data_IF_629296474814
#
_entry.id   IF_629296474814
#
_cell.length_a   1.000
_cell.length_b   1.000
_cell.length_c   1.000
_cell.angle_alpha   90.00
_cell.angle_beta   90.00
_cell.angle_gamma   90.00
#
_symmetry.space_group_name_H-M   'P 1'
#
loop_
_entity.id
_entity.type
_entity.pdbx_description
1 polymer ?
#
# COMPACT_ATOMS: atom_id res chain seq x y z
N UNK A 1 24.36 -4.61 0.43
CA UNK A 1 23.85 -4.93 -0.96
C UNK A 1 24.02 -6.38 -1.29
N UNK A 2 22.68 -7.07 -2.08
CA UNK A 2 22.31 -8.47 -2.01
C UNK A 2 22.14 -8.39 -3.81
N UNK A 3 23.05 -9.35 -3.86
CA UNK A 3 23.59 -9.53 -5.41
C UNK A 3 22.33 -10.31 -6.11
N UNK A 4 22.52 -10.11 -7.40
CA UNK A 4 20.84 -10.64 -8.22
C UNK A 4 21.33 -10.82 -9.30
N UNK A 5 21.20 -12.24 -10.16
CA UNK A 5 21.88 -12.34 -11.42
C UNK A 5 20.60 -12.27 -12.31
N UNK A 6 19.99 -11.85 -13.01
CA UNK A 6 18.74 -11.83 -14.17
C UNK A 6 19.73 -11.89 -15.47
N UNK A 7 18.43 -12.82 -16.33
CA UNK A 7 19.10 -12.96 -17.85
C UNK A 7 20.83 -12.95 -18.10
N UNK A 8 21.69 -13.50 -17.36
CA UNK A 8 23.35 -13.43 -17.19
C UNK A 8 24.05 -11.76 -16.80
N UNK A 9 23.12 -11.18 -16.62
CA UNK A 9 23.67 -9.36 -15.95
C UNK A 9 23.40 -9.50 -14.54
N UNK A 10 24.35 -8.48 -13.67
CA UNK A 10 24.38 -8.39 -12.61
C UNK A 10 24.00 -7.59 -12.17
N UNK A 11 22.94 -7.70 -11.09
CA UNK A 11 22.40 -6.30 -10.38
C UNK A 11 22.63 -6.31 -9.21
N UNK A 12 22.26 -4.96 -8.16
CA UNK A 12 22.32 -5.31 -6.98
C UNK A 12 21.07 -4.53 -6.15
N UNK A 13 20.57 -5.30 -5.34
CA UNK A 13 19.57 -4.55 -4.25
C UNK A 13 20.12 -4.07 -2.77
N UNK A 14 19.72 -2.91 -2.92
CA UNK A 14 19.91 -2.44 -1.41
C UNK A 14 18.75 -2.26 -0.87
N UNK A 15 18.72 -2.51 0.39
CA UNK A 15 17.63 -2.90 1.19
C UNK A 15 17.10 -1.73 1.93
N UNK A 16 17.83 -0.67 2.40
CA UNK A 16 17.77 0.28 3.25
C UNK A 16 17.18 1.58 2.53
N UNK A 17 17.44 1.48 1.09
CA UNK A 17 17.10 2.21 -0.12
C UNK A 17 15.62 1.53 -0.30
N UNK A 18 15.75 0.40 -0.42
CA UNK A 18 14.54 -0.64 -1.23
C UNK A 18 14.54 0.23 -2.75
N UNK A 19 15.66 -0.07 -3.52
CA UNK A 19 16.57 0.34 -5.10
C UNK A 19 16.87 -0.71 -5.81
N UNK A 20 16.96 -1.14 -6.70
CA UNK A 20 17.55 -1.89 -7.47
C UNK A 20 18.92 -0.93 -8.19
N UNK A 21 20.12 -1.30 -8.80
CA UNK A 21 21.05 -0.98 -9.64
C UNK A 21 21.87 -2.11 -9.94
N UNK A 22 21.68 -1.35 -11.78
CA UNK A 22 23.26 -2.50 -12.46
C UNK A 22 24.59 -2.10 -11.60
N UNK A 23 25.31 -3.16 -12.57
CA UNK A 23 26.62 -3.21 -12.26
C UNK A 23 27.34 -1.92 -12.21
N UNK A 24 26.46 -0.54 -12.71
CA UNK A 24 27.22 0.51 -12.98
C UNK A 24 26.41 1.58 -11.94
N UNK A 25 26.21 1.02 -10.94
CA UNK A 25 25.18 1.80 -9.80
C UNK A 25 24.44 2.69 -10.48
N UNK A 26 23.76 2.59 -11.90
CA UNK A 26 22.18 3.17 -12.22
C UNK A 26 20.86 2.23 -12.25
N UNK A 27 20.25 3.30 -11.96
CA UNK A 27 18.77 2.73 -11.73
C UNK A 27 18.12 1.85 -12.76
N UNK A 28 17.81 0.55 -12.97
CA UNK A 28 17.45 -0.20 -14.36
C UNK A 28 16.37 0.42 -14.88
N UNK A 29 15.58 0.38 -15.71
CA UNK A 29 14.16 0.19 -16.45
C UNK A 29 13.26 -0.55 -15.45
N UNK A 30 11.94 0.39 -15.58
CA UNK A 30 10.55 -0.33 -14.82
C UNK A 30 10.58 -1.34 -15.38
N UNK A 31 10.75 -2.03 -16.41
CA UNK A 31 10.20 -3.92 -16.70
C UNK A 31 11.12 -4.41 -15.93
N UNK A 32 12.81 -4.15 -16.32
CA UNK A 32 13.53 -5.02 -15.57
C UNK A 32 14.11 -4.53 -14.37
N UNK A 33 13.40 -3.67 -13.37
CA UNK A 33 13.23 -3.75 -11.62
C UNK A 33 11.76 -4.85 -11.64
N UNK A 34 10.56 -4.89 -11.81
CA UNK A 34 9.56 -6.14 -12.12
C UNK A 34 10.56 -6.78 -12.10
N UNK A 35 11.24 -7.52 -12.94
CA UNK A 35 11.43 -9.07 -12.97
C UNK A 35 12.40 -8.89 -12.01
N UNK A 36 13.63 -8.02 -11.50
CA UNK A 36 14.65 -8.39 -10.62
C UNK A 36 13.87 -8.36 -8.81
N UNK A 37 12.66 -7.20 -8.96
CA UNK A 37 11.76 -7.59 -7.58
C UNK A 37 11.11 -9.34 -7.73
N UNK A 38 10.72 -9.29 -8.29
CA UNK A 38 9.96 -10.82 -8.85
C UNK A 38 10.93 -11.92 -8.19
N UNK A 39 12.15 -12.21 -8.98
CA UNK A 39 13.46 -13.34 -8.45
C UNK A 39 13.86 -12.92 -7.10
N UNK A 40 14.06 -11.42 -6.60
CA UNK A 40 14.79 -11.41 -5.31
C UNK A 40 13.83 -11.63 -3.81
N UNK A 41 12.38 -11.01 -4.34
CA UNK A 41 11.60 -10.81 -2.81
C UNK A 41 10.77 -12.45 -3.42
N UNK A 42 10.14 -12.85 -4.30
CA UNK A 42 10.11 -14.51 -4.17
C UNK A 42 11.16 -15.70 -3.58
N UNK A 43 12.35 -15.21 -3.89
CA UNK A 43 13.27 -16.14 -3.05
C UNK A 43 13.02 -16.17 -1.20
N UNK A 44 12.78 -15.24 -1.12
CA UNK A 44 12.71 -14.75 0.23
C UNK A 44 12.00 -16.06 1.02
N UNK A 45 12.27 -16.64 1.55
CA UNK A 45 11.34 -18.00 2.48
C UNK A 45 10.69 -16.99 3.68
N UNK A 46 9.22 -16.13 3.43
CA UNK A 46 8.78 -15.97 4.63
C UNK A 46 8.23 -16.54 5.46
N UNK A 47 8.26 -17.38 5.96
CA UNK A 47 7.57 -18.39 6.87
C UNK A 47 8.45 -18.58 8.17
N UNK A 48 9.95 -18.30 8.09
CA UNK A 48 10.93 -18.17 8.95
C UNK A 48 10.82 -16.46 9.73
N UNK A 49 10.34 -15.33 8.91
CA UNK A 49 10.48 -14.20 9.27
C UNK A 49 9.72 -13.83 10.58
N UNK A 50 10.42 -12.99 11.37
CA UNK A 50 9.66 -12.12 12.43
C UNK A 50 8.94 -10.90 11.35
N UNK A 51 7.49 -10.51 12.92
CA UNK A 51 6.75 -9.69 12.12
C UNK A 51 7.38 -8.72 11.72
N UNK A 52 8.61 -7.85 12.20
CA UNK A 52 9.20 -6.50 11.95
C UNK A 52 9.48 -6.63 10.66
N UNK A 53 10.67 -8.02 10.03
CA UNK A 53 10.87 -8.77 8.93
C UNK A 53 10.16 -8.24 7.96
N UNK A 54 9.34 -9.05 7.91
CA UNK A 54 8.05 -9.40 6.88
C UNK A 54 7.56 -8.06 6.44
N UNK A 55 7.02 -7.06 7.78
CA UNK A 55 6.55 -5.42 7.64
C UNK A 55 7.71 -4.98 6.97
N UNK A 56 8.94 -4.64 7.01
CA UNK A 56 9.85 -4.09 6.56
C UNK A 56 9.82 -4.63 4.96
N UNK A 57 9.76 -6.23 4.60
CA UNK A 57 9.71 -6.58 3.16
C UNK A 57 8.67 -5.89 2.69
N UNK A 58 7.05 -6.19 3.39
CA UNK A 58 6.16 -5.51 2.62
C UNK A 58 6.31 -4.24 2.02
N UNK A 59 6.62 -3.11 2.98
CA UNK A 59 7.10 -1.79 2.95
C UNK A 59 7.94 -1.99 1.41
N UNK A 60 9.27 -2.78 1.55
CA UNK A 60 10.08 -2.41 0.60
C UNK A 60 9.53 -2.80 -0.92
N UNK A 61 8.94 -4.11 -1.16
CA UNK A 61 8.08 -3.82 -2.33
C UNK A 61 7.93 -2.82 -2.76
N UNK A 62 6.44 -2.42 -1.40
CA UNK A 62 5.67 -1.24 -2.14
C UNK A 62 6.54 -0.14 -2.43
N UNK A 63 7.18 0.24 -2.20
CA UNK A 63 8.32 1.16 -2.57
C UNK A 63 9.18 0.94 -3.69
N UNK A 64 9.91 0.14 -3.99
CA UNK A 64 10.12 -0.80 -5.42
C UNK A 64 8.55 -1.01 -6.71
N UNK A 65 7.60 -0.32 -6.38
CA UNK A 65 5.87 -0.44 -7.15
C UNK A 65 6.06 -2.13 -7.71
N UNK A 66 6.90 -3.34 -6.50
CA UNK A 66 6.48 -4.15 -6.81
C UNK A 66 4.82 -5.08 -6.22
N UNK A 67 3.98 -4.13 -7.09
CA UNK A 67 2.63 -4.76 -6.16
C UNK A 67 2.27 -5.52 -6.16
N UNK A 68 2.01 -6.85 -7.27
CA UNK A 68 1.54 -7.68 -6.98
C UNK A 68 2.50 -8.58 -6.00
N UNK A 69 3.60 -8.36 -5.99
CA UNK A 69 4.10 -9.04 -4.67
C UNK A 69 3.72 -8.90 -3.17
N UNK A 70 3.77 -7.43 -3.40
CA UNK A 70 3.14 -6.70 -2.24
C UNK A 70 2.04 -7.36 -1.95
N UNK A 71 1.19 -7.22 -2.97
CA UNK A 71 -0.25 -8.03 -2.06
C UNK A 71 0.01 -9.29 -1.84
N UNK A 72 0.97 -10.11 -2.67
CA UNK A 72 0.96 -11.62 -2.19
C UNK A 72 1.37 -11.46 -0.59
N UNK A 73 2.21 -10.66 -0.41
CA UNK A 73 3.34 -10.95 0.98
C UNK A 73 2.04 -10.54 1.93
N UNK A 74 0.71 -9.43 1.93
CA UNK A 74 0.34 -8.99 2.79
C UNK A 74 -0.80 -10.13 3.02
N UNK A 75 -0.83 -11.22 1.62
CA UNK A 75 -2.03 -11.98 2.03
C UNK A 75 -1.80 -13.39 2.64
N UNK A 76 -0.15 -13.48 2.59
CA UNK A 76 0.85 -14.53 3.49
C UNK A 76 0.56 -14.04 4.90
N UNK A 77 0.74 -12.28 5.26
CA UNK A 77 0.46 -11.39 6.65
C UNK A 77 -0.77 -12.31 7.50
N UNK A 78 -2.14 -11.99 6.41
CA UNK A 78 -3.32 -12.32 6.98
C UNK A 78 -3.91 -13.65 7.59
N UNK A 79 -2.66 -14.54 6.44
CA UNK A 79 -3.20 -16.12 6.57
C UNK A 79 -2.38 -16.15 7.83
N UNK A 80 -0.96 -15.96 8.07
CA UNK A 80 -0.21 -16.67 9.28
C UNK A 80 0.13 -16.10 10.87
N UNK A 81 -0.68 -14.75 10.62
CA UNK A 81 -0.44 -13.24 11.52
C UNK A 81 -1.84 -12.56 11.68
N UNK A 82 -2.54 -13.28 11.53
CA UNK A 82 -4.45 -12.36 11.62
C UNK A 82 -4.72 -12.01 13.60
N UNK A 83 -4.43 -12.33 13.87
CA UNK A 83 -4.37 -12.43 15.90
C UNK A 83 -3.91 -11.53 15.85
N UNK A 84 -2.75 -10.74 15.26
CA UNK A 84 -2.05 -9.34 15.58
C UNK A 84 -2.63 -8.56 14.73
N UNK A 85 -3.43 -7.35 15.83
CA UNK A 85 -4.21 -6.36 15.29
C UNK A 85 -3.33 -5.10 14.94
N UNK A 86 -2.00 -5.02 15.82
CA UNK A 86 -1.16 -4.19 15.49
C UNK A 86 -0.81 -4.16 13.87
N UNK A 87 -0.18 -5.68 13.99
CA UNK A 87 -0.23 -5.65 12.32
C UNK A 87 -1.11 -5.82 11.28
N UNK A 88 -1.88 -5.99 11.29
CA UNK A 88 -3.33 -5.32 10.13
C UNK A 88 -3.24 -4.13 10.29
N UNK A 89 -3.28 -3.14 11.80
CA UNK A 89 -3.03 -1.55 11.20
C UNK A 89 -1.98 -1.64 10.09
N UNK A 90 -1.01 -1.59 9.65
CA UNK A 90 -0.18 -1.62 8.94
C UNK A 90 -0.24 -1.79 7.66
N UNK A 91 -0.72 -3.32 7.52
CA UNK A 91 -0.86 -3.92 6.79
C UNK A 91 -1.90 -3.91 5.82
N UNK A 92 -2.59 -3.69 6.42
CA UNK A 92 -4.25 -3.14 5.69
C UNK A 92 -4.30 -2.05 4.87
N UNK A 93 -3.77 -1.05 4.99
CA UNK A 93 -3.65 0.13 4.37
C UNK A 93 -2.83 0.41 2.88
N UNK A 94 -1.37 -0.24 3.72
CA UNK A 94 -0.27 -0.97 2.15
C UNK A 94 -0.91 -1.96 1.48
N UNK A 95 -1.99 -2.93 1.81
CA UNK A 95 -2.39 -4.02 1.11
C UNK A 95 -3.09 -3.30 -0.11
N UNK A 96 -4.46 -2.52 0.44
CA UNK A 96 -5.25 -1.49 -0.17
C UNK A 96 -4.32 -0.93 -1.21
N UNK A 97 -3.62 0.07 -0.62
CA UNK A 97 -2.79 0.83 -1.95
C UNK A 97 -2.15 0.11 -2.69
N UNK A 98 -1.53 -1.17 -2.33
CA UNK A 98 -1.02 -1.81 -3.58
C UNK A 98 -2.67 -2.35 -4.79
N UNK A 99 -3.33 -3.04 -4.00
CA UNK A 99 -4.13 -3.63 -4.63
C UNK A 99 -5.02 -2.19 -5.84
N UNK A 100 -5.18 -1.19 -5.44
CA UNK A 100 -5.44 0.24 -6.17
C UNK A 100 -4.23 0.20 -7.78
N UNK A 101 -2.76 0.27 -6.72
CA UNK A 101 -1.98 0.65 -8.08
C UNK A 101 -1.90 -0.39 -9.05
N UNK A 102 -2.35 -1.72 -8.61
CA UNK A 102 -2.02 -3.11 -9.54
C UNK A 102 -3.31 -2.99 -10.28
N UNK A 103 -4.47 -2.67 -10.12
CA UNK A 103 -5.72 -2.65 -10.71
C UNK A 103 -6.55 -3.19 -10.43
N UNK A 104 -6.55 -3.84 -8.80
CA UNK A 104 -7.30 -4.50 -8.12
C UNK A 104 -8.25 -3.80 -7.39
N UNK A 105 -9.12 -2.88 -7.31
CA UNK A 105 -9.62 -1.90 -6.75
C UNK A 105 -10.95 -2.28 -5.78
N UNK A 106 -11.54 -3.84 -6.72
CA UNK A 106 -12.90 -3.52 -6.04
C UNK A 106 -12.30 -4.63 -4.89
N UNK A 107 -11.37 -5.53 -5.55
CA UNK A 107 -11.16 -6.73 -4.66
C UNK A 107 -10.62 -6.63 -3.58
N UNK A 108 -9.31 -5.57 -3.49
CA UNK A 108 -8.73 -4.82 -2.52
C UNK A 108 -9.67 -3.98 -1.51
N UNK A 109 -10.51 -3.40 -2.02
CA UNK A 109 -11.51 -2.83 -1.20
C UNK A 109 -12.66 -4.15 -0.33
N UNK A 110 -13.11 -4.81 -1.12
CA UNK A 110 -13.75 -5.63 -0.92
C UNK A 110 -12.98 -6.29 0.83
N UNK A 111 -12.00 -7.26 0.61
CA UNK A 111 -10.80 -7.67 1.50
C UNK A 111 -10.53 -6.43 2.36
N UNK A 112 -10.33 -5.52 2.52
CA UNK A 112 -10.09 -4.66 3.09
C UNK A 112 -11.30 -4.17 4.42
N UNK A 113 -12.45 -3.94 3.72
CA UNK A 113 -13.36 -4.24 4.24
C UNK A 113 -14.03 -4.97 5.52
N UNK A 114 -13.47 -6.11 4.62
CA UNK A 114 -13.87 -7.29 5.66
C UNK A 114 -13.03 -7.24 6.55
N UNK A 115 -11.59 -7.43 6.74
CA UNK A 115 -10.49 -7.19 7.85
C UNK A 115 -10.76 -6.09 8.58
N UNK A 116 -11.49 -5.10 7.78
CA UNK A 116 -11.88 -3.96 8.91
C UNK A 116 -13.08 -3.96 10.23
N UNK A 117 -14.13 -4.68 9.30
CA UNK A 117 -15.39 -5.58 10.36
C UNK A 117 -15.20 -6.25 11.17
N UNK A 118 -14.07 -7.18 10.84
CA UNK A 118 -13.99 -8.56 11.58
C UNK A 118 -13.20 -7.99 12.66
N UNK A 119 -12.01 -7.13 12.04
CA UNK A 119 -11.07 -6.90 13.89
C UNK A 119 -11.27 -5.46 14.07
N UNK A 120 -12.25 -4.84 14.30
CA UNK A 120 -12.57 -3.29 14.02
C UNK A 120 -11.31 -2.50 14.03
N UNK A 121 -10.58 -2.74 13.04
CA UNK A 121 -9.16 -2.09 12.90
C UNK A 121 -9.66 -0.88 12.64
N UNK A 122 -8.95 0.51 13.14
CA UNK A 122 -9.81 2.24 12.74
C UNK A 122 -7.87 2.55 12.60
N UNK A 123 -7.98 3.38 11.96
CA UNK A 123 -6.45 4.43 11.30
C UNK A 123 -7.24 5.27 10.43
N UNK A 124 -6.04 6.46 10.86
CA UNK A 124 -6.68 7.79 9.53
C UNK A 124 -5.93 7.36 8.57
N UNK A 125 -4.66 6.68 8.25
CA UNK A 125 -4.15 5.87 7.00
C UNK A 125 -5.28 4.71 6.52
N UNK A 126 -6.05 3.95 7.27
CA UNK A 126 -6.84 2.86 6.24
C UNK A 126 -8.05 3.86 6.05
N UNK A 127 -8.44 4.77 6.80
CA UNK A 127 -9.88 5.07 6.28
C UNK A 127 -9.57 6.22 5.17
N UNK A 128 -8.31 7.05 4.68
CA UNK A 128 -7.42 7.51 3.63
C UNK A 128 -7.82 6.60 2.46
N UNK A 129 -7.39 5.33 2.66
CA UNK A 129 -7.39 4.39 1.79
C UNK A 129 -8.21 3.68 1.12
N UNK A 130 -8.86 3.45 2.28
CA UNK A 130 -10.50 2.93 1.86
C UNK A 130 -11.39 4.06 1.10
N UNK A 131 -11.15 5.23 1.67
CA UNK A 131 -12.11 6.51 0.56
C UNK A 131 -10.92 6.91 -0.74
N UNK A 132 -9.93 6.98 -1.03
CA UNK A 132 -9.31 6.84 -2.10
C UNK A 132 -9.61 5.29 -2.97
N UNK A 133 -9.98 4.51 -2.53
CA UNK A 133 -10.55 2.79 -3.52
C UNK A 133 -12.15 3.37 -3.77
N UNK A 134 -12.60 3.94 -2.67
CA UNK A 134 -14.19 4.63 -3.31
C UNK A 134 -13.98 5.30 -4.26
N UNK A 135 -12.92 6.54 -4.21
CA UNK A 135 -12.99 7.90 -5.22
C UNK A 135 -12.72 6.58 -6.30
N UNK A 136 -11.46 5.90 -6.46
CA UNK A 136 -11.44 5.02 -7.83
C UNK A 136 -12.08 4.21 -8.45
N UNK A 137 -13.29 4.11 -7.96
CA UNK A 137 -14.75 3.27 -8.42
C UNK A 137 -15.54 4.14 -8.57
N UNK A 138 -15.85 5.32 -8.27
CA UNK A 138 -16.51 6.56 -8.55
C UNK A 138 -17.47 6.83 -7.54
N UNK A 139 -17.69 6.32 -6.54
CA UNK A 139 -18.78 6.14 -5.08
C UNK A 139 -17.94 7.43 -4.21
N UNK A 140 -18.66 8.66 -4.72
CA UNK A 140 -17.79 10.07 -3.79
C UNK A 140 -18.89 9.92 -2.84
N UNK A 141 -19.92 9.39 -2.50
CA UNK A 141 -20.48 9.74 -1.24
C UNK A 141 -19.33 9.20 0.02
N UNK A 142 -19.12 7.44 -0.38
CA UNK A 142 -18.38 6.64 0.48
C UNK A 142 -16.82 7.53 0.94
N UNK A 143 -16.66 7.72 -0.53
CA UNK A 143 -14.94 8.37 -0.93
C UNK A 143 -14.99 9.19 0.51
N UNK A 144 -15.74 10.37 0.49
CA UNK A 144 -16.10 11.49 1.70
C UNK A 144 -16.14 11.26 2.75
N UNK A 145 -17.62 9.97 3.06
CA UNK A 145 -18.09 9.34 4.66
C UNK A 145 -16.16 8.72 5.00
N UNK A 146 -15.45 8.19 4.43
CA UNK A 146 -14.02 7.75 4.98
C UNK A 146 -13.29 8.81 5.13
N UNK A 147 -13.52 9.69 4.44
CA UNK A 147 -12.11 11.39 4.53
C UNK A 147 -12.37 11.84 5.86
N UNK A 148 -13.81 12.11 5.86
CA UNK A 148 -14.33 12.60 7.11
C UNK A 148 -13.93 11.38 8.27
N UNK A 149 -14.33 10.45 8.08
CA UNK A 149 -13.49 9.39 9.55
C UNK A 149 -12.09 9.88 10.11
N UNK A 150 -11.22 9.90 8.69
CA UNK A 150 -9.63 9.72 8.76
C UNK A 150 -9.56 11.56 9.18
N UNK A 151 -10.24 12.08 8.83
CA UNK A 151 -9.77 13.65 9.23
C UNK A 151 -10.60 13.80 10.89
N UNK A 152 -11.32 13.25 11.52
CA UNK A 152 -12.04 12.62 12.96
C UNK A 152 -10.83 12.41 14.11
N UNK A 153 -10.12 11.02 13.12
CA UNK A 153 -9.17 10.69 13.98
C UNK A 153 -7.95 11.36 13.47
N UNK A 154 -7.70 12.39 12.74
CA UNK A 154 -6.72 13.23 13.32
C UNK A 154 -6.62 14.30 14.25
N UNK A 155 -7.92 14.71 14.78
CA UNK A 155 -7.83 15.62 15.80
C UNK A 155 -8.62 16.76 15.19
N UNK A 156 -9.31 16.67 13.85
CA UNK A 156 -10.22 17.43 13.78
C UNK A 156 -9.88 19.08 13.79
N UNK A 157 -9.09 19.66 13.19
CA UNK A 157 -8.48 21.33 13.20
C UNK A 157 -7.20 21.40 13.34
N UNK A 158 -6.38 20.27 12.97
CA UNK A 158 -5.22 20.48 12.51
C UNK A 158 -5.13 19.88 11.40
N UNK A 159 -4.18 20.85 10.07
CA UNK A 159 -3.69 20.16 8.64
C UNK A 159 -3.95 18.89 8.79
N UNK A 160 -4.41 18.19 7.50
CA UNK A 160 -4.35 16.93 6.97
C UNK A 160 -2.91 16.68 6.26
N UNK A 161 -2.98 15.33 6.40
CA UNK A 161 -1.56 15.21 5.88
C UNK A 161 -1.84 14.91 4.26
N UNK A 162 -0.73 14.90 3.82
CA UNK A 162 -0.64 15.28 2.28
C UNK A 162 -1.88 14.21 1.23
N UNK A 163 -1.50 13.06 2.40
CA UNK A 163 -2.80 12.16 1.39
C UNK A 163 -4.36 12.05 1.24
N UNK A 164 -4.39 12.61 2.40
CA UNK A 164 -5.99 12.96 3.00
C UNK A 164 -6.20 14.33 2.10
N UNK A 165 -5.30 14.99 1.95
CA UNK A 165 -5.59 16.34 1.07
C UNK A 165 -5.39 16.17 -0.07
N UNK A 166 -5.18 15.04 -1.17
CA UNK A 166 -4.98 14.83 -2.44
C UNK A 166 -6.40 13.96 -2.25
N UNK A 167 -6.98 13.51 -1.23
CA UNK A 167 -8.30 12.97 -1.41
C UNK A 167 -9.45 13.41 -1.22
N UNK A 168 -9.41 14.45 -0.52
CA UNK A 168 -10.52 15.36 -0.62
C UNK A 168 -10.39 16.33 -1.93
N UNK A 169 -9.70 16.75 -2.73
CA UNK A 169 -9.42 17.68 -3.70
C UNK A 169 -9.58 16.86 -5.22
N UNK A 170 -9.19 15.72 -4.88
CA UNK A 170 -10.27 14.50 -6.06
C UNK A 170 -11.88 14.57 -5.47
N UNK A 171 -12.00 14.09 -4.56
CA UNK A 171 -13.43 14.32 -4.48
C UNK A 171 -14.23 15.74 -5.15
N UNK A 172 -13.97 16.70 -4.80
CA UNK A 172 -14.48 17.57 -4.95
C UNK A 172 -14.06 18.06 -6.51
N UNK A 173 -13.00 17.69 -7.23
CA UNK A 173 -12.43 17.87 -8.85
C UNK A 173 -13.71 17.01 -9.62
N UNK A 174 -13.99 15.34 -8.99
CA UNK A 174 -14.82 14.39 -9.74
C UNK A 174 -16.22 14.68 -9.37
N UNK A 175 -16.72 15.43 -7.99
CA UNK A 175 -18.05 15.27 -7.92
C UNK A 175 -18.17 16.75 -7.13
N UNK A 176 -18.56 17.37 -8.28
CA UNK A 176 -18.95 18.73 -8.61
C UNK A 176 -19.90 19.73 -7.09
N UNK A 177 -20.81 18.45 -7.03
CA UNK A 177 -22.07 18.72 -5.78
C UNK A 177 -21.35 18.88 -4.22
N UNK A 178 -19.89 18.32 -4.48
CA UNK A 178 -19.49 18.30 -3.16
C UNK A 178 -18.35 19.41 -3.07
N UNK A 179 -18.55 20.97 -3.87
CA UNK A 179 -17.85 21.96 -4.11
C UNK A 179 -17.50 22.72 -2.74
N UNK A 180 -18.78 22.31 -1.51
CA UNK A 180 -18.18 23.21 -0.77
C UNK A 180 -17.57 22.93 0.40
N UNK A 181 -16.91 21.89 0.19
CA UNK A 181 -16.16 20.77 1.24
C UNK A 181 -14.68 21.59 1.39
N UNK A 182 -14.94 22.89 2.50
CA UNK A 182 -13.61 23.23 3.60
C UNK A 182 -12.97 24.49 2.46
N UNK A 183 -13.45 25.71 2.88
CA UNK A 183 -13.06 26.89 2.37
C UNK A 183 -12.82 27.03 4.27
#
# INVERSE_FOLDING_TARGET
MNEICLDGEVYYYDSDKAVFFDENFMIPSRPIIQKLAESYFLSIDTTTLSDENLISLIKQTKKTEAYKITIKLCEIAFRTRIDELSMLRIILPIYNSACRNAGYVKEGLETTLHYYRLFKVDSSVLFTTIGSSYCDLGDYDNALKFANKAYAMQGGGVGYNNELSLLYKRIKKLSPSHSNLND
#
